data_IF_472272267896
#
_entry.id   IF_472272267896
#
_cell.length_a   1.000
_cell.length_b   1.000
_cell.length_c   1.000
_cell.angle_alpha   90.00
_cell.angle_beta   90.00
_cell.angle_gamma   90.00
#
_symmetry.space_group_name_H-M   'P 1'
#
loop_
_entity.id
_entity.type
_entity.pdbx_description
1 polymer ?
#
# COMPACT_ATOMS: atom_id res chain seq x y z
N UNK A 1 -21.79 -10.64 -24.91
CA UNK A 1 -20.36 -10.63 -25.59
C UNK A 1 -20.74 -10.61 -27.25
N UNK A 2 -20.54 -9.11 -27.82
CA UNK A 2 -20.56 -9.46 -29.06
C UNK A 2 -19.72 -10.08 -30.11
N UNK A 3 -20.78 -10.23 -31.17
CA UNK A 3 -19.75 -11.17 -31.99
C UNK A 3 -18.53 -10.58 -32.93
N UNK A 4 -18.16 -9.56 -32.72
CA UNK A 4 -17.00 -8.79 -32.95
C UNK A 4 -15.75 -9.71 -32.36
N UNK A 5 -16.12 -9.83 -31.28
CA UNK A 5 -15.26 -10.80 -30.23
C UNK A 5 -15.14 -12.10 -30.49
N UNK A 6 -15.81 -12.55 -31.75
CA UNK A 6 -15.60 -13.82 -31.53
C UNK A 6 -14.21 -14.65 -32.37
N UNK A 7 -13.50 -15.37 -32.13
CA UNK A 7 -12.25 -15.75 -32.14
C UNK A 7 -12.14 -17.59 -32.74
N UNK A 8 -12.00 -17.35 -34.51
CA UNK A 8 -11.89 -18.97 -34.82
C UNK A 8 -10.93 -19.75 -34.36
N UNK A 9 -9.65 -19.05 -34.30
CA UNK A 9 -8.66 -19.77 -34.38
C UNK A 9 -7.31 -19.40 -32.95
N UNK A 10 -7.58 -18.40 -32.91
CA UNK A 10 -6.64 -18.37 -31.28
C UNK A 10 -7.41 -18.05 -30.19
N UNK A 11 -6.68 -18.06 -29.15
CA UNK A 11 -7.30 -17.42 -27.64
C UNK A 11 -7.19 -18.03 -26.23
N UNK A 12 -7.24 -17.71 -25.28
CA UNK A 12 -6.86 -18.04 -23.87
C UNK A 12 -7.71 -17.33 -22.89
N UNK A 13 -7.85 -18.20 -21.97
CA UNK A 13 -8.69 -17.58 -21.04
C UNK A 13 -7.79 -18.15 -19.88
N UNK A 14 -7.28 -17.04 -18.72
CA UNK A 14 -6.82 -17.48 -17.22
C UNK A 14 -7.94 -17.07 -16.30
N UNK A 15 -7.62 -17.46 -15.06
CA UNK A 15 -9.05 -16.95 -14.17
C UNK A 15 -7.31 -16.57 -13.17
N UNK A 16 -8.30 -14.95 -13.16
CA UNK A 16 -7.20 -14.14 -12.20
C UNK A 16 -7.29 -14.63 -10.17
N UNK A 17 -6.35 -14.44 -9.96
CA UNK A 17 -6.33 -14.30 -8.44
C UNK A 17 -7.57 -13.47 -7.73
N UNK A 18 -8.03 -13.03 -8.14
CA UNK A 18 -9.70 -11.70 -7.69
C UNK A 18 -10.64 -12.39 -8.82
N UNK A 19 -10.52 -13.46 -8.43
CA UNK A 19 -11.66 -14.30 -9.41
C UNK A 19 -12.40 -13.65 -11.06
N UNK A 20 -11.80 -12.91 -11.01
CA UNK A 20 -11.98 -12.13 -12.94
C UNK A 20 -11.43 -13.33 -13.87
N UNK A 21 -11.99 -13.35 -14.54
CA UNK A 21 -11.45 -14.35 -16.38
C UNK A 21 -10.48 -12.81 -16.98
N UNK A 22 -9.26 -12.96 -17.59
CA UNK A 22 -8.63 -12.26 -18.74
C UNK A 22 -8.96 -13.42 -19.42
N UNK A 23 -9.31 -12.82 -20.70
CA UNK A 23 -9.60 -13.25 -22.07
C UNK A 23 -9.05 -12.88 -23.29
N UNK A 24 -8.43 -13.55 -24.18
CA UNK A 24 -7.29 -13.20 -25.03
C UNK A 24 -8.27 -13.77 -26.66
N UNK A 25 -8.82 -12.56 -27.25
CA UNK A 25 -9.77 -12.80 -28.16
C UNK A 25 -8.92 -12.59 -29.57
N UNK A 26 -8.98 -13.17 -31.02
CA UNK A 26 -9.05 -13.04 -32.11
C UNK A 26 -9.31 -11.61 -32.68
N UNK A 27 -10.92 -11.62 -32.19
CA UNK A 27 -11.91 -11.07 -32.86
C UNK A 27 -11.24 -9.71 -32.34
N UNK A 28 -11.91 -8.34 -32.81
CA UNK A 28 -12.09 -7.24 -32.86
C UNK A 28 -10.78 -6.43 -33.18
N UNK A 29 -10.29 -7.25 -34.10
CA UNK A 29 -8.52 -6.41 -34.47
C UNK A 29 -7.11 -7.42 -33.18
N UNK A 30 -8.00 -8.00 -32.38
CA UNK A 30 -6.77 -8.43 -31.19
C UNK A 30 -7.43 -7.97 -29.82
N UNK A 31 -8.27 -8.88 -29.31
CA UNK A 31 -8.96 -7.57 -27.86
C UNK A 31 -8.29 -8.78 -26.34
N UNK A 32 -7.64 -8.41 -25.82
CA UNK A 32 -7.22 -8.84 -24.39
C UNK A 32 -9.02 -8.02 -23.52
N UNK A 33 -8.94 -8.95 -22.73
CA UNK A 33 -10.55 -9.10 -21.77
C UNK A 33 -10.16 -9.16 -20.38
N UNK A 34 -10.63 -8.53 -19.87
CA UNK A 34 -10.98 -8.92 -17.88
C UNK A 34 -12.61 -8.65 -17.72
N UNK A 35 -12.89 -9.70 -17.43
CA UNK A 35 -14.55 -10.15 -17.17
C UNK A 35 -14.46 -10.50 -15.83
N UNK A 36 -15.49 -9.84 -14.82
CA UNK A 36 -15.76 -10.79 -13.48
C UNK A 36 -16.62 -12.08 -13.79
N UNK A 37 -16.80 -12.15 -12.23
CA UNK A 37 -17.75 -13.69 -12.36
C UNK A 37 -19.09 -13.73 -12.86
N UNK A 38 -19.58 -12.14 -12.87
CA UNK A 38 -20.70 -11.83 -12.91
C UNK A 38 -21.02 -11.42 -14.31
N UNK A 39 -19.90 -11.84 -15.71
CA UNK A 39 -19.95 -11.12 -16.94
C UNK A 39 -19.39 -9.82 -17.37
N UNK A 40 -19.34 -8.57 -16.04
CA UNK A 40 -19.02 -7.75 -16.62
C UNK A 40 -17.83 -7.64 -16.85
N UNK A 41 -17.59 -6.41 -17.78
CA UNK A 41 -16.50 -6.12 -18.31
C UNK A 41 -15.83 -5.07 -17.37
N UNK A 42 -14.45 -5.40 -16.82
CA UNK A 42 -13.90 -4.64 -16.08
C UNK A 42 -12.73 -3.99 -16.78
N UNK A 43 -12.21 -4.02 -17.61
CA UNK A 43 -10.87 -3.73 -18.11
C UNK A 43 -10.90 -4.49 -19.84
N UNK A 44 -10.30 -3.82 -20.43
CA UNK A 44 -10.36 -4.18 -22.46
C UNK A 44 -8.86 -3.20 -22.86
N UNK A 45 -8.43 -4.22 -23.71
CA UNK A 45 -7.39 -3.17 -24.53
C UNK A 45 -7.45 -4.27 -26.07
N UNK A 46 -7.21 -3.10 -27.13
CA UNK A 46 -7.24 -3.47 -28.37
C UNK A 46 -5.77 -4.01 -28.94
N UNK A 47 -4.95 -4.61 -29.49
CA UNK A 47 -4.23 -4.23 -29.82
C UNK A 47 -3.46 -4.07 -31.02
N UNK A 48 -5.01 -4.00 -31.84
CA UNK A 48 -4.72 -3.13 -33.59
C UNK A 48 -6.03 -2.69 -33.70
N UNK A 49 -6.48 -2.94 -34.75
CA UNK A 49 -7.60 -2.47 -35.40
C UNK A 49 -8.09 -2.99 -36.57
N UNK A 50 -9.19 -3.36 -36.59
CA UNK A 50 -10.49 -4.02 -37.36
C UNK A 50 -9.63 -4.08 -39.06
N UNK A 51 -8.92 -3.59 -39.56
CA UNK A 51 -8.22 -2.78 -40.67
C UNK A 51 -6.56 -3.54 -40.52
N UNK A 52 -6.31 -3.27 -39.54
CA UNK A 52 -4.77 -3.51 -39.48
C UNK A 52 -5.05 -4.14 -38.31
N UNK A 53 -5.22 -5.67 -37.83
CA UNK A 53 -5.24 -6.66 -36.33
C UNK A 53 -4.14 -6.67 -36.27
N UNK A 54 -3.74 -6.81 -34.86
CA UNK A 54 -2.71 -7.18 -34.02
C UNK A 54 -3.18 -8.13 -33.45
N UNK A 55 -2.53 -9.81 -33.90
CA UNK A 55 -2.76 -11.24 -33.41
C UNK A 55 -2.31 -11.58 -32.08
N UNK A 56 -2.64 -11.93 -30.92
CA UNK A 56 -1.79 -12.48 -29.65
C UNK A 56 -2.67 -14.29 -29.65
N UNK A 57 -1.26 -14.95 -29.94
CA UNK A 57 -1.61 -16.42 -29.47
C UNK A 57 -2.12 -16.66 -28.14
N UNK A 58 -1.70 -15.83 -27.31
CA UNK A 58 -1.93 -16.36 -25.53
C UNK A 58 -1.97 -14.82 -25.16
N UNK A 59 -2.54 -14.51 -24.23
CA UNK A 59 -2.51 -13.08 -22.91
C UNK A 59 -2.24 -14.10 -21.55
N UNK A 60 -1.47 -13.75 -20.63
CA UNK A 60 -1.13 -14.20 -19.16
C UNK A 60 -1.33 -12.57 -18.56
N UNK A 61 -1.91 -12.76 -17.72
CA UNK A 61 -1.54 -11.47 -16.43
C UNK A 61 -0.50 -12.07 -15.46
N UNK A 62 0.82 -11.50 -15.38
CA UNK A 62 1.79 -11.73 -14.54
C UNK A 62 1.44 -10.48 -13.05
N UNK A 63 1.18 -11.83 -12.14
CA UNK A 63 1.31 -10.31 -10.45
C UNK A 63 2.08 -9.13 -10.60
N UNK A 64 3.70 -9.40 -10.74
CA UNK A 64 4.15 -7.90 -11.19
C UNK A 64 5.58 -8.39 -11.78
N UNK A 65 6.18 -7.47 -12.73
CA UNK A 65 7.06 -7.64 -13.51
C UNK A 65 8.32 -7.76 -12.19
N UNK A 66 8.37 -7.19 -10.96
CA UNK A 66 9.20 -7.00 -9.98
C UNK A 66 8.51 -8.22 -9.12
N UNK A 67 9.29 -8.82 -8.78
CA UNK A 67 8.89 -10.05 -7.92
C UNK A 67 9.11 -9.88 -6.75
N UNK A 68 9.68 -8.65 -6.05
CA UNK A 68 9.14 -8.00 -4.95
C UNK A 68 8.62 -7.45 -4.32
N UNK A 69 7.33 -7.34 -5.16
CA UNK A 69 6.96 -5.89 -5.00
C UNK A 69 5.89 -6.21 -3.83
N UNK A 70 6.36 -5.31 -3.08
CA UNK A 70 5.24 -4.95 -1.75
C UNK A 70 5.21 -3.47 -1.42
N UNK A 71 4.12 -3.15 -0.32
CA UNK A 71 4.47 -1.83 0.47
C UNK A 71 3.88 -1.99 2.04
N UNK A 72 4.08 -0.86 2.32
CA UNK A 72 4.46 -1.05 3.91
C UNK A 72 3.07 0.30 4.11
N UNK A 73 2.66 0.53 4.88
CA UNK A 73 1.47 1.75 5.47
C UNK A 73 1.77 1.47 6.75
N UNK A 74 1.86 2.85 7.28
CA UNK A 74 2.00 3.10 8.84
C UNK A 74 0.48 3.84 9.51
N UNK A 75 0.48 2.77 10.04
CA UNK A 75 -1.36 2.60 10.71
C UNK A 75 -1.68 4.21 11.10
N UNK A 76 -0.87 4.63 12.19
CA UNK A 76 -0.92 5.46 13.25
C UNK A 76 -0.07 6.94 12.66
N UNK A 77 0.33 7.36 11.56
CA UNK A 77 1.16 8.06 11.22
C UNK A 77 -0.18 9.33 11.25
N UNK A 78 0.20 10.62 11.63
CA UNK A 78 -0.16 11.84 11.81
C UNK A 78 0.81 12.93 11.89
N UNK A 79 -0.24 14.13 11.27
CA UNK A 79 0.01 15.66 11.64
C UNK A 79 -0.31 16.17 13.03
N UNK A 80 -0.15 16.50 13.79
CA UNK A 80 -0.40 17.20 15.14
C UNK A 80 -0.12 18.38 15.33
N UNK A 81 -0.82 19.37 16.03
CA UNK A 81 -0.99 20.80 16.43
C UNK A 81 -0.06 20.36 17.68
N UNK A 82 1.28 19.85 18.09
CA UNK A 82 1.93 20.17 19.63
C UNK A 82 1.53 21.21 20.37
N UNK A 83 1.43 22.88 19.73
CA UNK A 83 1.13 23.93 20.48
C UNK A 83 0.35 24.88 19.07
N UNK A 84 0.52 25.90 19.80
CA UNK A 84 -0.95 26.80 18.54
C UNK A 84 0.16 27.26 17.65
N UNK A 85 -0.49 26.65 15.86
CA UNK A 85 0.57 27.18 15.06
C UNK A 85 2.12 26.08 14.63
N UNK A 86 2.47 25.07 15.55
CA UNK A 86 3.44 24.54 15.72
C UNK A 86 2.71 22.97 15.32
N UNK A 87 3.01 22.59 14.19
CA UNK A 87 2.67 21.16 13.47
C UNK A 87 3.61 19.76 13.88
N UNK A 88 3.98 18.99 13.92
CA UNK A 88 4.39 17.78 13.67
C UNK A 88 3.89 16.46 13.33
N UNK A 89 4.66 16.11 12.04
CA UNK A 89 4.73 14.83 11.54
C UNK A 89 5.00 13.79 12.01
N UNK A 90 4.40 12.44 12.39
CA UNK A 90 5.59 11.51 13.46
C UNK A 90 3.93 10.27 13.81
N UNK A 91 4.25 9.08 14.25
CA UNK A 91 2.90 8.08 15.26
C UNK A 91 3.36 8.93 16.58
N UNK A 92 2.26 9.00 16.67
CA UNK A 92 1.56 9.63 18.08
C UNK A 92 1.39 8.20 19.18
N UNK A 93 1.77 7.88 20.33
CA UNK A 93 1.48 6.97 21.52
C UNK A 93 0.90 7.80 22.64
N UNK A 94 -0.45 7.53 22.71
CA UNK A 94 -1.06 7.64 23.17
C UNK A 94 -1.53 6.98 24.90
N UNK A 95 -2.56 6.98 25.69
CA UNK A 95 -3.69 5.92 26.24
C UNK A 95 -4.65 5.21 25.38
N UNK A 96 -4.84 5.51 24.27
CA UNK A 96 -5.64 5.25 23.30
C UNK A 96 -4.68 4.58 22.24
N UNK A 97 -3.97 4.90 21.74
CA UNK A 97 -2.58 4.41 20.83
C UNK A 97 -1.83 3.97 21.18
N UNK A 98 -1.73 2.74 22.00
CA UNK A 98 -0.54 2.07 22.75
C UNK A 98 0.92 1.65 22.21
N UNK A 99 0.61 0.87 20.85
CA UNK A 99 1.21 0.53 19.70
C UNK A 99 1.76 0.96 18.69
N UNK A 100 2.95 1.15 17.73
CA UNK A 100 3.07 0.80 17.06
C UNK A 100 2.47 0.21 15.92
N UNK A 101 1.57 0.64 14.86
CA UNK A 101 1.16 -0.73 13.94
C UNK A 101 1.54 0.07 12.17
N UNK A 102 1.82 -1.21 11.92
CA UNK A 102 2.21 -1.21 10.19
C UNK A 102 1.31 -2.29 9.35
N UNK A 103 0.90 -1.81 8.43
CA UNK A 103 0.22 -2.76 7.31
C UNK A 103 1.27 -3.14 6.25
N UNK A 104 2.05 -4.12 6.20
CA UNK A 104 2.70 -4.44 5.10
C UNK A 104 1.89 -5.05 4.22
N UNK A 105 1.47 -5.24 2.68
CA UNK A 105 1.09 -5.70 1.89
C UNK A 105 2.08 -6.24 0.68
N UNK A 106 1.45 -7.99 0.67
CA UNK A 106 2.64 -8.63 -0.57
C UNK A 106 1.72 -8.21 -1.57
N UNK A 107 2.17 -7.65 -3.15
CA UNK A 107 1.64 -7.23 -4.34
C UNK A 107 1.88 -8.67 -5.15
N UNK A 108 3.04 -9.57 -4.71
CA UNK A 108 3.19 -10.49 -5.81
C UNK A 108 2.03 -11.47 -5.56
N UNK A 109 2.43 -12.23 -6.54
CA UNK A 109 1.51 -13.64 -6.83
C UNK A 109 1.74 -15.33 -6.07
N UNK A 110 2.52 -14.88 -4.91
CA UNK A 110 3.07 -15.99 -4.45
C UNK A 110 3.37 -15.48 -2.92
N UNK A 111 3.01 -16.54 -2.03
CA UNK A 111 3.70 -16.75 -0.02
C UNK A 111 5.08 -15.88 -0.47
N UNK A 112 5.02 -15.08 -0.17
CA UNK A 112 6.37 -14.23 0.33
C UNK A 112 6.85 -14.04 1.89
N UNK A 113 8.04 -14.71 2.45
CA UNK A 113 8.24 -14.44 3.54
C UNK A 113 9.28 -13.02 3.80
N UNK A 114 8.81 -11.90 4.76
CA UNK A 114 9.37 -11.08 4.48
C UNK A 114 10.90 -10.82 5.92
N UNK A 115 10.94 -10.31 6.34
CA UNK A 115 12.51 -10.17 7.31
C UNK A 115 11.96 -8.45 7.65
N UNK A 116 11.78 -8.25 8.75
CA UNK A 116 12.34 -6.51 9.49
C UNK A 116 12.90 -6.62 10.58
N UNK A 117 12.97 -5.26 10.66
CA UNK A 117 13.93 -4.79 11.78
C UNK A 117 13.39 -3.47 12.01
N UNK A 118 13.28 -3.28 13.50
CA UNK A 118 12.60 -2.21 13.85
C UNK A 118 13.64 -1.82 15.06
N UNK A 119 14.24 -0.42 14.89
CA UNK A 119 15.20 0.29 16.12
C UNK A 119 14.75 1.80 16.22
N UNK A 120 15.26 2.36 16.92
CA UNK A 120 14.94 3.56 17.77
C UNK A 120 15.99 4.05 18.78
N UNK A 121 16.43 5.64 19.08
CA UNK A 121 17.31 6.06 19.30
C UNK A 121 17.43 5.43 20.64
N UNK A 122 16.07 6.35 21.48
CA UNK A 122 16.21 6.04 22.77
C UNK A 122 15.95 4.90 23.52
N UNK A 123 15.37 3.70 23.28
CA UNK A 123 15.72 2.94 23.75
C UNK A 123 14.04 2.66 23.83
N UNK A 124 12.98 3.64 23.42
CA UNK A 124 11.48 3.25 23.79
C UNK A 124 10.95 1.83 22.95
N UNK A 125 11.87 1.13 22.08
CA UNK A 125 11.25 -0.40 21.80
C UNK A 125 12.13 -1.32 21.60
N UNK A 126 12.58 -2.29 22.55
CA UNK A 126 13.49 -3.45 21.85
C UNK A 126 13.78 -3.38 20.71
N UNK A 127 15.06 -3.61 20.45
CA UNK A 127 15.37 -3.77 19.08
C UNK A 127 14.78 -5.35 18.28
N UNK A 128 14.33 -5.27 17.46
CA UNK A 128 12.84 -6.51 16.94
C UNK A 128 14.05 -6.78 15.86
N UNK A 129 14.33 -7.69 15.22
CA UNK A 129 14.18 -8.57 14.18
C UNK A 129 13.15 -9.59 14.06
N UNK A 130 12.65 -9.74 13.15
CA UNK A 130 11.55 -10.80 12.87
C UNK A 130 11.20 -11.27 11.38
N UNK A 131 10.07 -12.45 11.17
CA UNK A 131 9.93 -12.38 10.31
C UNK A 131 8.52 -12.96 10.15
N UNK A 132 7.81 -12.26 9.14
CA UNK A 132 6.25 -12.57 8.86
C UNK A 132 6.62 -12.87 7.54
N UNK A 133 5.27 -13.75 6.95
CA UNK A 133 4.90 -14.56 6.02
C UNK A 133 3.75 -13.98 5.47
N UNK A 134 3.35 -13.38 4.29
CA UNK A 134 2.30 -13.15 3.57
C UNK A 134 2.24 -13.50 2.15
N UNK A 135 0.99 -14.21 2.75
CA UNK A 135 0.37 -14.77 1.11
C UNK A 135 -0.22 -13.97 -0.52
N UNK A 136 -0.26 -14.43 -1.25
CA UNK A 136 -0.59 -13.77 -2.39
C UNK A 136 -1.50 -12.51 -2.37
N UNK A 137 -1.09 -12.01 -2.81
CA UNK A 137 -2.04 -10.62 -2.54
C UNK A 137 -2.52 -10.08 -1.41
N UNK A 138 -1.66 -10.66 -0.24
CA UNK A 138 -2.26 -10.76 1.33
C UNK A 138 -1.45 -9.63 1.80
N UNK A 139 -1.83 -8.66 2.94
CA UNK A 139 -1.21 -8.23 3.75
C UNK A 139 -1.22 -8.79 5.46
N UNK A 140 -0.38 -8.45 6.22
CA UNK A 140 -0.12 -8.86 7.66
C UNK A 140 0.25 -7.36 8.72
N UNK A 141 -0.07 -7.72 9.33
CA UNK A 141 0.14 -6.71 10.78
C UNK A 141 1.73 -6.85 11.40
N UNK A 142 2.39 -5.88 11.52
CA UNK A 142 3.18 -5.87 12.41
C UNK A 142 2.69 -4.75 13.56
N UNK A 143 2.47 -5.59 15.08
CA UNK A 143 2.32 -4.83 16.06
C UNK A 143 3.48 -4.68 17.32
N UNK A 144 4.00 -3.57 17.85
CA UNK A 144 5.07 -3.42 18.83
C UNK A 144 4.22 -2.75 19.86
N UNK A 145 4.52 -3.26 21.07
CA UNK A 145 4.61 -2.26 21.98
C UNK A 145 5.72 -1.63 22.63
N UNK A 146 5.50 -0.21 23.03
CA UNK A 146 6.64 0.22 23.95
C UNK A 146 7.27 -0.18 25.02
N UNK A 147 8.17 -0.35 25.55
CA UNK A 147 8.55 -0.64 26.73
C UNK A 147 8.76 0.39 27.61
N UNK A 148 9.21 1.91 27.04
CA UNK A 148 9.21 2.78 28.20
C UNK A 148 7.86 3.79 27.44
N UNK A 149 6.87 3.67 29.14
CA UNK A 149 5.37 3.85 28.97
C UNK A 149 5.81 6.17 29.43
N UNK A 150 6.67 6.37 29.39
CA UNK A 150 7.09 8.17 29.74
C UNK A 150 6.86 8.75 28.58
N UNK A 151 6.67 10.22 28.97
CA UNK A 151 6.73 11.11 27.88
C UNK A 151 8.03 11.08 27.19
N UNK A 152 8.17 10.93 25.92
CA UNK A 152 9.56 10.58 24.94
C UNK A 152 9.55 11.22 23.86
N UNK A 153 10.56 11.51 22.70
CA UNK A 153 10.45 11.39 21.41
C UNK A 153 11.38 10.86 20.61
N UNK A 154 11.05 10.21 20.04
CA UNK A 154 12.61 9.66 19.27
C UNK A 154 12.10 9.15 17.52
N UNK A 155 13.99 9.06 17.27
CA UNK A 155 13.50 8.75 15.78
C UNK A 155 13.58 7.00 15.85
N UNK A 156 12.41 7.10 14.78
CA UNK A 156 12.51 5.62 15.04
C UNK A 156 12.49 5.03 13.51
N UNK A 157 13.83 3.64 13.05
CA UNK A 157 13.74 2.81 11.83
C UNK A 157 13.01 1.66 11.86
N UNK A 158 12.02 1.59 10.68
CA UNK A 158 12.28 0.52 10.09
C UNK A 158 12.55 -0.21 9.15
N UNK A 159 13.16 -1.01 9.05
CA UNK A 159 14.02 -1.69 7.40
C UNK A 159 12.77 -3.06 6.92
N UNK A 160 12.31 -3.27 6.37
CA UNK A 160 11.91 -4.36 6.03
C UNK A 160 12.00 -4.87 4.46
N UNK A 161 12.27 -5.98 4.30
CA UNK A 161 12.87 -6.89 2.90
C UNK A 161 12.28 -8.22 2.75
N UNK A 162 11.73 -8.37 1.41
CA UNK A 162 11.99 -10.10 1.19
C UNK A 162 13.16 -10.92 1.36
N UNK A 163 12.76 -12.26 2.45
CA UNK A 163 13.73 -12.59 2.63
C UNK A 163 14.57 -13.19 1.63
N UNK A 164 14.91 -13.47 0.73
CA UNK A 164 15.73 -13.80 -0.47
C UNK A 164 16.25 -12.91 -1.37
N UNK A 165 15.93 -11.52 -1.01
CA UNK A 165 16.12 -10.36 -1.94
C UNK A 165 16.30 -9.14 -0.80
N UNK A 166 17.41 -9.38 -0.49
CA UNK A 166 17.61 -8.29 -0.05
C UNK A 166 18.23 -6.76 -0.39
N UNK A 167 18.23 -6.76 -1.63
CA UNK A 167 18.68 -5.54 -2.14
C UNK A 167 17.13 -5.23 -2.78
N UNK A 168 15.94 -5.18 -2.24
CA UNK A 168 14.88 -4.68 -2.12
C UNK A 168 14.08 -4.58 -1.03
N UNK A 169 15.23 -4.12 -0.61
CA UNK A 169 15.11 -3.93 1.24
C UNK A 169 14.24 -1.88 1.10
N UNK A 170 13.39 -1.95 2.10
CA UNK A 170 12.46 -0.61 2.49
C UNK A 170 12.88 -0.11 3.36
N UNK A 171 13.80 1.16 3.95
CA UNK A 171 14.07 1.51 4.78
C UNK A 171 12.98 3.24 5.18
N UNK A 172 12.54 3.00 6.24
CA UNK A 172 11.41 4.05 6.73
C UNK A 172 11.83 4.55 8.34
N UNK A 173 11.72 5.77 7.77
CA UNK A 173 12.14 6.82 9.15
C UNK A 173 11.27 7.89 9.58
N UNK A 174 11.13 7.64 10.88
CA UNK A 174 9.87 8.74 11.17
C UNK A 174 9.87 8.55 12.94
N UNK A 175 9.77 9.96 13.42
CA UNK A 175 9.60 10.58 14.70
C UNK A 175 8.20 9.70 15.22
N UNK A 176 8.54 9.38 16.94
CA UNK A 176 7.56 9.05 17.64
C UNK A 176 7.35 10.54 18.78
N UNK A 177 6.05 10.00 19.13
CA UNK A 177 5.64 10.80 20.20
C UNK A 177 5.10 10.28 20.88
N UNK A 178 5.55 9.85 21.87
CA UNK A 178 5.27 9.47 23.50
C UNK A 178 4.80 10.56 24.51
N UNK A 179 3.21 10.61 24.65
CA UNK A 179 2.78 11.45 24.88
C UNK A 179 1.58 10.89 26.10
N UNK A 180 1.80 10.99 27.97
CA UNK A 180 1.20 10.62 28.27
C UNK A 180 0.48 11.48 29.38
N UNK A 181 -1.18 11.31 29.71
CA UNK A 181 -1.96 11.98 29.79
C UNK A 181 -2.79 13.35 28.68
N UNK A 182 -3.77 13.26 28.89
CA UNK A 182 -4.29 14.60 28.59
C UNK A 182 -4.41 15.28 27.20
N UNK A 183 -3.70 14.37 26.49
CA UNK A 183 -3.66 15.72 24.77
C UNK A 183 -5.04 14.77 24.51
N UNK A 184 -5.89 14.08 25.04
CA UNK A 184 -7.35 13.71 24.73
C UNK A 184 -8.05 15.47 24.60
N UNK A 185 -7.84 16.71 24.73
CA UNK A 185 -8.18 17.43 24.48
C UNK A 185 -7.93 18.13 23.52
N UNK A 186 -6.90 17.85 22.77
CA UNK A 186 -6.25 18.00 21.98
C UNK A 186 -7.58 17.68 20.40
N UNK A 187 -8.55 17.69 20.55
CA UNK A 187 -9.57 18.01 19.58
C UNK A 187 -8.53 18.20 17.89
N UNK A 188 -8.78 16.91 17.49
CA UNK A 188 -8.04 17.26 15.62
C UNK A 188 -9.04 18.66 15.58
N UNK A 189 -8.83 19.81 15.10
CA UNK A 189 -8.50 20.97 15.35
C UNK A 189 -9.23 20.88 13.47
N UNK A 190 -10.70 20.82 12.99
CA UNK A 190 -11.33 20.94 11.96
C UNK A 190 -10.51 21.82 11.15
N UNK A 191 -9.59 21.39 10.00
CA UNK A 191 -8.74 22.13 9.17
C UNK A 191 -10.03 23.73 8.81
N UNK A 192 -9.08 24.99 8.84
CA UNK A 192 -10.18 26.06 8.42
C UNK A 192 -10.10 26.12 6.46
N UNK A 193 -9.33 25.59 6.13
CA UNK A 193 -8.71 25.95 5.01
C UNK A 193 -8.42 24.37 3.96
N UNK A 194 -8.78 24.43 2.72
CA UNK A 194 -8.47 23.26 1.91
C UNK A 194 -6.76 23.76 1.45
N UNK A 195 -6.09 22.50 2.04
CA UNK A 195 -4.77 22.09 1.81
C UNK A 195 -4.44 20.60 0.98
N UNK A 196 -4.10 21.21 0.01
CA UNK A 196 -2.93 19.92 -0.37
C UNK A 196 -1.81 20.01 -0.24
N UNK A 197 -0.78 19.17 0.43
CA UNK A 197 0.30 18.97 0.37
C UNK A 197 1.03 17.98 -0.36
N UNK A 198 2.10 18.37 -0.42
CA UNK A 198 2.92 17.55 -1.58
C UNK A 198 3.15 15.76 -1.65
N UNK A 199 3.06 15.11 -2.25
CA UNK A 199 3.14 13.68 -2.06
C UNK A 199 4.40 13.49 -1.23
N UNK A 200 4.22 12.81 -0.09
CA UNK A 200 5.77 11.83 0.31
C UNK A 200 5.29 10.47 0.40
N UNK A 201 6.79 9.74 -0.08
CA UNK A 201 8.14 10.37 -0.25
C UNK A 201 8.04 10.94 -2.31
N UNK A 202 8.61 11.78 -2.43
CA UNK A 202 8.86 12.38 -3.67
C UNK A 202 10.40 12.52 -4.08
N UNK A 203 11.01 11.68 -4.79
CA UNK A 203 10.25 10.93 -5.84
C UNK A 203 9.54 9.53 -4.99
N UNK A 204 8.10 9.16 -5.61
CA UNK A 204 7.27 7.94 -4.87
C UNK A 204 8.37 6.68 -5.10
N UNK A 205 8.27 5.86 -4.22
CA UNK A 205 8.58 4.58 -4.54
C UNK A 205 7.61 3.18 -4.03
N UNK A 206 6.58 3.18 -4.80
CA UNK A 206 5.75 1.97 -5.09
C UNK A 206 3.87 2.44 -4.47
N UNK A 207 4.26 3.20 -3.54
CA UNK A 207 3.01 4.29 -2.75
C UNK A 207 3.81 5.55 -2.52
N UNK A 208 2.49 6.26 -2.71
CA UNK A 208 2.76 7.95 -2.28
C UNK A 208 1.74 8.06 -1.50
N UNK A 209 1.86 9.02 -0.47
CA UNK A 209 0.87 9.73 0.47
C UNK A 209 0.39 10.73 0.00
N UNK A 210 -0.35 10.83 -0.47
CA UNK A 210 -1.28 12.61 -0.49
C UNK A 210 -2.08 13.49 0.50
N UNK A 211 -1.57 14.06 1.28
CA UNK A 211 -2.16 14.69 2.70
C UNK A 211 -3.33 16.05 2.13
N UNK A 212 -4.23 15.94 2.52
CA UNK A 212 -4.86 16.88 2.12
C UNK A 212 -5.78 17.36 3.46
N UNK A 213 -6.02 19.06 3.47
CA UNK A 213 -7.35 19.04 4.55
C UNK A 213 -8.30 19.61 4.21
N UNK A 214 -10.03 19.15 4.57
CA UNK A 214 -11.07 19.67 4.48
C UNK A 214 -11.77 20.10 5.37
N UNK A 215 -12.31 21.36 5.32
CA UNK A 215 -12.97 22.25 6.42
C UNK A 215 -13.99 21.26 6.41
N UNK A 216 -14.91 21.77 7.32
CA UNK A 216 -16.19 20.95 7.66
C UNK A 216 -17.30 22.32 6.49
N UNK A 217 -18.26 21.86 5.70
CA UNK A 217 -19.38 23.19 5.12
C UNK A 217 -19.59 22.95 6.55
N UNK A 218 -19.76 24.33 6.91
CA UNK A 218 -20.91 25.16 8.50
C UNK A 218 -22.20 25.67 7.41
N UNK A 219 -23.10 24.71 7.38
CA UNK A 219 -24.53 24.54 7.60
C UNK A 219 -25.00 25.80 8.16
#
# INVERSE_FOLDING_TARGET
LDEDLYSPMHGSVQQLTNGNYLINSFGGGGTILEVSPSQELVWSVHLGTVSDPIYSYRAYRIPSIHPDAFSVIVNNYSNIELVPNFFVDGIILDDENTNLSFTVHNATGYTQPYIYSISDEIGLFDEVTDTLSIEAYGSSNINIEPEIHQDSVSSLSLEIWPRYHDYSIKSLNFDIFRISGVLSSFKQKIPMEYNLYNNHPNPFNAVSTINYNLPDDIM
#
